data_IF_995914749377
#
_entry.id   IF_995914749377
#
_cell.length_a   1.000
_cell.length_b   1.000
_cell.length_c   1.000
_cell.angle_alpha   90.00
_cell.angle_beta   90.00
_cell.angle_gamma   90.00
#
_symmetry.space_group_name_H-M   'P 1'
#
loop_
_entity.id
_entity.type
_entity.pdbx_description
1 polymer ?
#
# COMPACT_ATOMS: atom_id res chain seq x y z
N UNK A 1 19.18 19.98 -23.46
CA UNK A 1 19.40 18.80 -23.63
C UNK A 1 18.34 18.29 -22.78
N UNK A 2 18.07 17.01 -23.06
CA UNK A 2 16.63 16.17 -22.51
C UNK A 2 17.18 16.02 -20.85
N UNK A 3 16.97 16.21 -20.02
CA UNK A 3 16.89 15.42 -18.43
C UNK A 3 17.55 14.70 -18.03
N UNK A 4 17.93 13.76 -17.22
CA UNK A 4 18.26 12.64 -17.25
C UNK A 4 17.61 12.56 -15.79
N UNK A 5 16.98 11.35 -15.49
CA UNK A 5 16.44 10.85 -14.14
C UNK A 5 16.46 9.19 -13.73
N UNK A 6 17.08 9.09 -12.62
CA UNK A 6 16.98 7.88 -12.40
C UNK A 6 15.80 7.26 -11.18
N UNK A 7 15.50 6.21 -10.78
CA UNK A 7 14.12 5.50 -10.51
C UNK A 7 14.65 4.62 -9.49
N UNK A 8 14.74 4.64 -8.45
CA UNK A 8 15.53 3.35 -7.54
C UNK A 8 14.16 3.17 -6.78
N UNK A 9 14.42 1.47 -7.03
CA UNK A 9 13.37 0.68 -7.26
C UNK A 9 11.64 0.53 -8.02
N UNK A 10 11.39 -0.75 -8.63
CA UNK A 10 10.56 -0.99 -9.45
C UNK A 10 8.79 -1.36 -9.22
N UNK A 11 8.84 -0.95 -7.49
CA UNK A 11 7.70 -1.32 -6.79
C UNK A 11 6.39 -0.12 -7.42
N UNK A 12 5.42 -0.24 -7.24
CA UNK A 12 4.15 0.59 -7.42
C UNK A 12 4.94 1.78 -7.97
N UNK A 13 5.09 2.40 -6.73
CA UNK A 13 5.49 3.61 -6.41
C UNK A 13 6.78 4.47 -7.91
N UNK A 14 7.62 3.20 -7.88
CA UNK A 14 8.72 3.85 -8.76
C UNK A 14 8.09 3.54 -10.45
N UNK A 15 7.91 2.59 -10.58
CA UNK A 15 6.99 2.60 -12.21
C UNK A 15 5.96 3.43 -12.72
N UNK A 16 5.00 4.20 -11.57
CA UNK A 16 4.13 5.04 -11.84
C UNK A 16 5.13 6.39 -11.72
N UNK A 17 5.99 6.55 -10.86
CA UNK A 17 6.78 7.67 -11.02
C UNK A 17 7.67 7.80 -12.21
N UNK A 18 8.27 6.80 -12.81
CA UNK A 18 9.00 6.59 -14.22
C UNK A 18 7.33 6.76 -15.21
N UNK A 19 6.51 6.37 -15.31
CA UNK A 19 5.59 6.91 -16.07
C UNK A 19 5.06 8.29 -16.16
N UNK A 20 5.16 9.16 -15.01
CA UNK A 20 4.89 10.03 -15.21
C UNK A 20 5.93 10.94 -15.91
N UNK A 21 7.20 10.23 -14.96
CA UNK A 21 8.27 11.60 -15.31
C UNK A 21 8.87 10.65 -17.18
N UNK A 22 8.63 9.97 -17.68
CA UNK A 22 8.81 9.62 -18.84
C UNK A 22 7.62 10.57 -20.08
N UNK A 23 6.34 10.30 -19.72
CA UNK A 23 5.27 11.31 -19.54
C UNK A 23 5.90 12.90 -20.33
N UNK A 24 6.97 13.08 -19.25
CA UNK A 24 6.88 14.59 -19.26
C UNK A 24 8.31 14.70 -20.35
N UNK A 25 8.73 13.54 -20.65
CA UNK A 25 10.16 14.04 -21.78
C UNK A 25 11.20 14.01 -20.97
N UNK A 26 11.25 13.23 -19.87
CA UNK A 26 12.64 12.84 -18.99
C UNK A 26 13.17 11.29 -20.04
N UNK A 27 14.61 11.62 -19.56
CA UNK A 27 14.97 10.26 -20.20
C UNK A 27 15.08 9.54 -18.98
N UNK A 28 14.60 8.42 -18.38
CA UNK A 28 14.41 7.87 -17.38
C UNK A 28 15.03 6.35 -17.58
N UNK A 29 15.73 6.40 -16.19
CA UNK A 29 16.71 4.87 -16.07
C UNK A 29 16.09 3.99 -14.39
N UNK A 30 15.56 2.93 -14.66
CA UNK A 30 15.05 2.42 -13.04
C UNK A 30 15.74 1.54 -12.60
N UNK A 31 16.56 1.83 -11.50
CA UNK A 31 16.76 0.27 -10.70
C UNK A 31 16.32 -0.42 -9.94
N UNK A 32 16.23 -1.90 -9.80
CA UNK A 32 15.57 -2.39 -8.89
C UNK A 32 16.33 -3.94 -8.80
N UNK A 33 16.18 -4.23 -7.33
CA UNK A 33 17.16 -5.08 -6.95
C UNK A 33 16.68 -6.41 -7.44
N UNK A 34 15.35 -6.55 -7.42
CA UNK A 34 15.11 -8.12 -7.87
C UNK A 34 15.20 -7.96 -9.37
N UNK A 35 14.65 -9.41 -9.73
CA UNK A 35 14.78 -9.77 -10.99
C UNK A 35 13.10 -9.36 -12.05
N UNK A 36 12.64 -8.71 -11.75
CA UNK A 36 11.61 -8.34 -12.02
C UNK A 36 10.64 -6.73 -11.29
N UNK A 37 9.85 -6.35 -12.60
CA UNK A 37 9.00 -5.21 -11.55
C UNK A 37 8.07 -5.67 -10.56
N UNK A 38 7.74 -4.91 -9.40
CA UNK A 38 6.63 -5.40 -8.52
C UNK A 38 7.12 -6.56 -7.02
N UNK A 39 8.24 -6.99 -7.28
CA UNK A 39 8.60 -8.14 -6.67
C UNK A 39 8.66 -8.38 -5.43
N UNK A 40 8.57 -7.29 -4.64
CA UNK A 40 8.81 -7.05 -3.15
C UNK A 40 7.43 -6.66 -2.56
N UNK A 41 6.91 -5.74 -1.84
CA UNK A 41 5.63 -5.70 -1.39
C UNK A 41 4.58 -5.31 -2.43
N UNK A 42 5.20 -4.87 -3.69
CA UNK A 42 3.80 -4.85 -4.68
C UNK A 42 3.80 -6.33 -5.31
N UNK A 43 4.38 -7.36 -4.51
CA UNK A 43 4.07 -8.80 -5.44
C UNK A 43 2.74 -9.58 -5.00
N UNK A 44 2.42 -9.42 -3.49
CA UNK A 44 1.38 -10.16 -3.14
C UNK A 44 0.65 -9.52 -1.99
N UNK A 45 -0.16 -8.56 -2.62
CA UNK A 45 -0.38 -7.19 -0.73
C UNK A 45 -1.87 -7.76 -0.92
N UNK A 46 -2.62 -7.01 -0.39
CA UNK A 46 -4.33 -7.24 -0.48
C UNK A 46 -4.92 -7.40 -1.79
N UNK A 47 -4.45 -6.28 -3.04
CA UNK A 47 -5.11 -6.72 -3.73
C UNK A 47 -6.04 -4.92 -4.28
N UNK A 48 -6.23 -4.55 -3.22
CA UNK A 48 -7.38 -3.37 -3.01
C UNK A 48 -7.03 -2.07 -3.65
N UNK A 49 -7.40 -1.23 -4.30
CA UNK A 49 -7.55 0.15 -4.28
C UNK A 49 -8.46 0.68 -3.48
N UNK A 50 -8.21 0.79 -1.87
CA UNK A 50 -9.04 1.51 -1.27
C UNK A 50 -9.58 2.43 -1.04
N UNK A 51 -9.85 3.81 -0.99
CA UNK A 51 -10.22 4.59 -0.70
C UNK A 51 -10.92 4.55 0.76
N UNK A 52 -11.78 3.87 1.05
CA UNK A 52 -12.21 3.47 1.99
C UNK A 52 -11.05 2.55 3.47
N UNK A 53 -10.19 2.23 2.97
CA UNK A 53 -9.42 2.01 4.02
C UNK A 53 -8.29 2.86 4.54
N UNK A 54 -8.61 3.94 3.98
CA UNK A 54 -7.54 5.21 4.18
C UNK A 54 -7.41 5.74 5.95
N UNK A 55 -7.89 5.55 6.46
CA UNK A 55 -7.71 5.43 8.19
C UNK A 55 -6.37 5.39 8.11
N UNK A 56 -5.73 6.63 9.14
CA UNK A 56 -4.83 6.48 9.48
C UNK A 56 -4.34 5.92 11.07
N UNK A 57 -3.46 5.16 11.42
CA UNK A 57 -3.38 4.51 12.97
C UNK A 57 -3.31 5.39 14.01
N UNK A 58 -2.86 6.57 13.97
CA UNK A 58 -2.39 7.17 14.97
C UNK A 58 -3.64 8.07 15.78
N UNK A 59 -4.07 7.47 16.84
CA UNK A 59 -5.09 7.43 17.30
C UNK A 59 -4.84 6.86 18.45
N UNK A 60 -5.63 7.45 20.05
CA UNK A 60 -5.38 6.67 21.11
C UNK A 60 -5.73 5.02 21.34
N UNK A 61 -7.48 5.18 20.72
CA UNK A 61 -7.77 3.93 20.54
C UNK A 61 -7.10 2.66 19.67
N UNK A 62 -5.95 3.13 18.79
CA UNK A 62 -5.31 1.90 17.90
C UNK A 62 -4.42 1.37 19.18
N UNK A 63 -3.84 3.08 19.38
CA UNK A 63 -2.65 2.43 21.04
C UNK A 63 -3.04 1.59 21.84
N UNK A 64 -4.09 1.97 22.18
CA UNK A 64 -4.67 0.92 23.36
C UNK A 64 -4.84 -0.45 23.10
N UNK A 65 -5.85 -0.70 21.52
CA UNK A 65 -5.70 -1.98 21.13
C UNK A 65 -4.25 -2.38 21.21
N UNK A 66 -3.54 -1.43 20.76
CA UNK A 66 -2.09 -2.10 19.71
C UNK A 66 -1.50 -2.60 21.56
N UNK A 67 -1.50 -2.35 22.57
CA UNK A 67 -0.95 -2.63 23.90
C UNK A 67 -1.82 -4.09 24.28
N UNK A 68 -3.22 -4.06 23.90
CA UNK A 68 -4.25 -4.82 23.87
C UNK A 68 -3.63 -6.58 23.24
N UNK A 69 -3.30 -5.95 21.98
CA UNK A 69 -2.96 -7.20 21.14
C UNK A 69 -1.61 -8.04 21.57
N UNK A 70 -0.70 -7.21 22.20
CA UNK A 70 0.52 -7.68 22.76
C UNK A 70 -0.07 -9.45 23.46
N UNK A 71 -0.49 -9.01 24.70
CA UNK A 71 -0.88 -10.09 25.29
C UNK A 71 -1.92 -10.81 24.85
N UNK A 72 -2.34 -10.76 23.54
CA UNK A 72 -3.64 -11.64 23.35
C UNK A 72 -2.80 -12.57 22.07
N UNK A 73 -3.37 -14.12 21.97
CA UNK A 73 -2.40 -15.03 21.16
C UNK A 73 -3.36 -14.58 19.45
N UNK A 74 -2.65 -15.24 18.65
CA UNK A 74 -3.28 -15.28 17.27
C UNK A 74 -3.67 -13.19 17.24
N UNK A 75 -3.48 -12.67 17.94
CA UNK A 75 -3.73 -11.09 17.51
C UNK A 75 -3.04 -10.19 15.70
N UNK A 76 -4.03 -9.53 15.49
CA UNK A 76 -3.50 -9.08 14.00
C UNK A 76 -2.47 -8.55 14.00
N UNK A 77 -1.85 -7.76 15.33
CA UNK A 77 -0.66 -6.74 15.64
C UNK A 77 0.21 -7.41 16.26
N UNK A 78 1.84 -7.69 16.44
CA UNK A 78 2.16 -7.83 17.15
C UNK A 78 3.78 -6.93 17.21
N UNK A 79 4.05 -6.84 18.74
CA UNK A 79 5.49 -6.03 18.93
C UNK A 79 5.73 -6.54 20.43
N UNK A 80 7.21 -6.67 19.94
CA UNK A 80 8.15 -7.18 20.99
C UNK A 80 8.49 -6.28 21.27
N UNK A 81 8.37 -5.77 22.60
CA UNK A 81 9.09 -4.55 23.32
C UNK A 81 10.45 -4.59 23.96
N UNK A 82 10.94 -5.86 23.95
CA UNK A 82 12.49 -6.36 24.63
C UNK A 82 13.02 -6.28 23.30
N UNK A 83 12.52 -6.09 21.86
CA UNK A 83 13.55 -6.03 20.97
C UNK A 83 14.70 -4.73 21.46
N UNK A 84 16.15 -4.69 21.11
CA UNK A 84 16.69 -3.81 20.86
C UNK A 84 17.43 -3.12 19.64
N UNK A 85 16.35 -2.33 19.31
CA UNK A 85 15.74 -1.87 18.07
C UNK A 85 15.81 -0.28 18.03
N UNK A 86 16.72 0.33 18.04
CA UNK A 86 16.48 2.21 17.89
C UNK A 86 16.11 2.70 16.88
N UNK A 87 16.16 2.03 15.64
CA UNK A 87 15.16 2.30 14.49
C UNK A 87 13.53 2.38 15.11
N UNK A 88 13.34 0.95 15.50
CA UNK A 88 11.76 0.65 16.00
C UNK A 88 11.37 1.69 16.88
N UNK A 89 12.07 2.03 18.14
CA UNK A 89 11.23 3.09 18.97
C UNK A 89 11.69 4.08 18.90
N UNK A 90 12.50 4.15 17.87
CA UNK A 90 12.32 5.74 17.29
C UNK A 90 11.53 6.47 16.37
N UNK A 91 10.85 5.30 15.93
CA UNK A 91 9.73 5.16 15.21
C UNK A 91 8.47 4.84 15.85
N UNK A 92 7.71 4.50 16.84
CA UNK A 92 7.26 4.25 18.08
C UNK A 92 7.00 5.60 18.77
N UNK A 93 8.06 5.87 19.26
CA UNK A 93 8.12 7.67 19.97
C UNK A 93 7.22 8.46 18.81
N UNK A 94 7.95 8.52 17.72
CA UNK A 94 7.58 9.32 16.80
C UNK A 94 5.98 9.40 16.51
N UNK A 95 5.39 8.30 16.37
CA UNK A 95 4.11 7.56 16.05
C UNK A 95 3.26 7.86 17.04
N UNK A 96 3.80 7.66 18.41
CA UNK A 96 3.02 8.20 19.68
C UNK A 96 2.64 9.97 19.97
N UNK A 97 4.41 10.64 19.24
CA UNK A 97 4.00 11.80 19.35
C UNK A 97 3.25 12.80 18.17
N UNK A 98 2.87 11.82 16.91
CA UNK A 98 1.87 12.04 15.94
C UNK A 98 0.35 12.11 16.98
N UNK A 99 0.14 10.74 17.15
CA UNK A 99 -1.07 10.78 18.19
C UNK A 99 -1.64 11.58 18.86
N UNK A 100 -0.55 12.24 19.95
CA UNK A 100 -0.60 13.37 20.81
C UNK A 100 -0.98 14.61 20.05
N UNK A 101 -0.38 14.76 19.13
CA UNK A 101 -0.54 16.08 18.43
C UNK A 101 -1.90 16.11 17.83
N UNK A 102 -2.70 14.58 17.69
CA UNK A 102 -3.87 14.45 17.29
C UNK A 102 -3.62 14.56 15.60
N UNK A 103 -2.98 14.36 15.04
CA UNK A 103 -2.58 14.48 13.86
C UNK A 103 -3.73 13.83 12.54
N UNK A 104 -4.26 12.54 13.68
CA UNK A 104 -5.23 11.17 12.44
C UNK A 104 -6.33 11.96 11.76
N UNK A 105 -7.10 12.80 12.53
CA UNK A 105 -8.11 12.72 11.38
C UNK A 105 -7.78 14.14 10.58
N UNK A 106 -7.16 14.45 10.59
CA UNK A 106 -6.32 15.64 9.33
C UNK A 106 -5.45 14.60 7.93
N UNK A 107 -4.84 13.78 8.63
CA UNK A 107 -3.95 12.53 7.78
C UNK A 107 -4.83 12.08 6.97
N UNK A 108 -5.90 11.60 7.64
CA UNK A 108 -6.84 10.37 7.23
C UNK A 108 -7.79 11.23 6.13
N UNK A 109 -7.69 12.65 6.49
CA UNK A 109 -8.84 13.05 5.02
C UNK A 109 -7.95 13.86 4.02
N UNK A 110 -6.79 14.17 4.10
CA UNK A 110 -5.40 14.36 3.57
C UNK A 110 -5.33 13.14 2.33
N UNK A 111 -5.04 11.67 3.22
CA UNK A 111 -5.20 10.78 2.35
C UNK A 111 -5.93 9.83 2.13
N UNK A 112 -7.41 10.35 2.38
CA UNK A 112 -8.65 10.30 0.88
C UNK A 112 -8.95 11.08 0.09
N UNK A 113 -8.46 12.15 -0.43
CA UNK A 113 -8.17 13.12 -1.07
C UNK A 113 -7.58 12.72 -2.18
N UNK A 114 -6.06 12.09 -1.67
CA UNK A 114 -5.04 11.87 -2.48
C UNK A 114 -5.36 10.23 -3.51
N UNK A 115 -6.13 9.57 -2.34
CA UNK A 115 -6.77 8.22 -2.72
C UNK A 115 -7.89 8.65 -3.57
N UNK A 116 -8.95 9.62 -3.42
CA UNK A 116 -9.93 9.62 -4.80
C UNK A 116 -9.01 9.98 -6.09
N UNK A 117 -7.94 11.51 -6.03
CA UNK A 117 -7.58 11.58 -7.32
C UNK A 117 -6.67 10.31 -7.68
N UNK A 118 -5.87 9.97 -6.86
CA UNK A 118 -5.01 8.38 -7.37
C UNK A 118 -5.99 7.52 -8.15
N UNK A 119 -7.22 6.94 -7.71
CA UNK A 119 -7.97 6.35 -8.60
C UNK A 119 -8.48 6.94 -9.87
N UNK A 120 -8.37 8.08 -9.81
CA UNK A 120 -9.08 8.43 -11.36
C UNK A 120 -7.63 8.43 -12.18
N UNK A 121 -6.04 8.70 -11.52
CA UNK A 121 -4.83 8.47 -12.03
C UNK A 121 -5.33 6.67 -12.96
N UNK A 122 -4.97 6.26 -12.16
CA UNK A 122 -5.60 4.38 -12.53
C UNK A 122 -6.33 4.36 -13.38
N UNK A 123 -7.62 5.00 -13.75
CA UNK A 123 -8.86 4.89 -14.40
C UNK A 123 -7.64 5.47 -15.82
N UNK A 124 -7.31 6.81 -15.70
CA UNK A 124 -6.69 7.15 -17.04
C UNK A 124 -5.73 6.82 -17.43
N UNK A 125 -4.16 6.14 -16.67
CA UNK A 125 -3.20 5.29 -17.09
C UNK A 125 -4.11 3.69 -17.89
N UNK A 126 -4.72 3.58 -17.42
CA UNK A 126 -5.71 2.55 -18.09
C UNK A 126 -6.18 2.87 -19.38
N UNK A 127 -6.65 3.80 -19.54
CA UNK A 127 -7.24 3.93 -20.76
C UNK A 127 -6.19 4.37 -21.60
N UNK A 128 -5.28 5.14 -21.53
CA UNK A 128 -3.95 5.02 -22.35
C UNK A 128 -3.41 3.93 -22.66
N UNK A 129 -2.67 2.86 -21.72
CA UNK A 129 -2.30 1.55 -21.99
C UNK A 129 -3.14 0.90 -21.43
N UNK A 130 -3.15 -0.12 -22.42
CA UNK A 130 -3.63 -0.96 -22.26
C UNK A 130 -3.12 -1.99 -21.13
N UNK A 131 -3.77 -2.02 -20.09
CA UNK A 131 -2.59 -3.22 -18.76
C UNK A 131 -4.09 -4.17 -18.26
N UNK A 132 -3.64 -5.52 -18.43
CA UNK A 132 -4.52 -6.49 -17.86
C UNK A 132 -4.19 -6.92 -16.85
N UNK A 133 -4.97 -6.87 -15.57
CA UNK A 133 -4.33 -6.88 -14.12
C UNK A 133 -5.35 -7.84 -13.29
N UNK A 134 -6.41 -8.18 -13.38
CA UNK A 134 -7.58 -8.99 -13.16
C UNK A 134 -8.17 -7.77 -12.21
N UNK A 135 -7.91 -6.28 -12.71
CA UNK A 135 -9.35 -5.34 -12.29
C UNK A 135 -11.03 -5.84 -11.97
N UNK A 136 -11.35 -5.76 -10.53
CA UNK A 136 -12.34 -6.35 -10.36
C UNK A 136 -13.23 -4.63 -10.11
N UNK A 137 -13.93 -4.37 -10.48
CA UNK A 137 -15.01 -2.80 -10.18
C UNK A 137 -16.46 -3.75 -9.61
N UNK A 138 -16.14 -4.58 -8.87
CA UNK A 138 -17.31 -4.90 -7.40
C UNK A 138 -17.59 -4.10 -6.32
N UNK A 139 -16.63 -3.25 -6.03
CA UNK A 139 -16.50 -2.56 -4.45
C UNK A 139 -15.51 -3.16 -3.81
N UNK A 140 -15.54 -2.56 -2.37
CA UNK A 140 -14.91 -3.55 -0.82
C UNK A 140 -16.30 -2.56 -0.04
N UNK A 141 -16.53 -4.13 0.65
CA UNK A 141 -17.24 -4.31 1.75
C UNK A 141 -16.45 -4.50 2.85
N UNK A 142 -16.70 -3.70 3.33
CA UNK A 142 -16.42 -3.53 5.26
C UNK A 142 -17.54 -4.43 6.09
N UNK A 143 -16.82 -5.70 7.04
CA UNK A 143 -18.50 -6.49 7.51
C UNK A 143 -17.72 -6.25 9.31
N UNK A 144 -18.73 -6.29 10.41
CA UNK A 144 -18.45 -5.80 11.73
C UNK A 144 -19.39 -6.82 12.41
N UNK A 145 -18.28 -7.50 13.07
CA UNK A 145 -19.09 -8.66 14.36
C UNK A 145 -19.29 -8.30 15.54
N UNK A 146 -18.83 -6.75 15.99
CA UNK A 146 -19.12 -5.82 17.71
C UNK A 146 -19.35 -4.80 17.37
N UNK A 147 -20.48 -4.43 17.97
CA UNK A 147 -20.88 -2.86 18.32
C UNK A 147 -20.30 -1.88 18.41
N UNK A 148 -19.08 -1.73 19.16
CA UNK A 148 -17.83 -1.08 19.33
C UNK A 148 -17.01 -0.23 18.28
N UNK A 149 -16.57 -2.07 17.56
CA UNK A 149 -16.73 -1.77 15.72
C UNK A 149 -17.64 -0.58 14.56
N UNK A 150 -19.19 -1.45 14.75
CA UNK A 150 -19.52 -1.00 14.25
C UNK A 150 -19.94 0.67 14.30
N UNK A 151 -20.42 1.26 15.66
CA UNK A 151 -19.98 2.77 15.97
C UNK A 151 -18.83 3.31 15.52
N UNK A 152 -18.00 2.82 15.83
CA UNK A 152 -16.39 3.80 14.95
C UNK A 152 -16.62 4.08 13.47
N UNK A 153 -16.82 3.05 12.76
CA UNK A 153 -17.27 2.81 11.49
C UNK A 153 -17.93 3.54 10.53
N UNK A 154 -19.68 3.40 11.66
CA UNK A 154 -20.13 4.86 10.96
C UNK A 154 -19.52 6.47 11.53
N UNK A 155 -18.77 6.95 12.32
CA UNK A 155 -18.45 8.28 12.18
C UNK A 155 -17.63 8.29 11.69
N UNK A 156 -16.87 7.07 11.11
CA UNK A 156 -15.33 7.07 9.76
C UNK A 156 -16.26 7.37 8.63
N UNK A 157 -17.23 6.62 8.54
CA UNK A 157 -18.06 6.63 7.40
C UNK A 157 -18.37 8.14 7.00
N UNK A 158 -18.74 9.08 8.06
CA UNK A 158 -18.93 10.01 7.48
C UNK A 158 -18.03 10.67 7.19
N UNK A 159 -17.24 10.97 8.15
CA UNK A 159 -15.89 11.37 7.23
C UNK A 159 -15.19 11.10 6.27
N UNK A 160 -15.66 10.42 5.79
CA UNK A 160 -15.18 9.76 4.58
C UNK A 160 -15.77 10.15 3.01
N UNK A 161 -17.62 10.32 3.30
CA UNK A 161 -18.54 11.20 2.68
C UNK A 161 -17.63 12.66 2.72
N UNK A 162 -18.39 12.96 3.98
CA UNK A 162 -17.84 14.45 4.08
C UNK A 162 -16.42 14.57 2.78
N UNK A 163 -15.59 13.78 2.60
CA UNK A 163 -14.62 14.41 1.72
C UNK A 163 -14.44 13.67 0.50
N UNK A 164 -15.83 13.26 0.16
CA UNK A 164 -16.07 13.11 -1.38
C UNK A 164 -16.10 11.34 -1.60
N UNK A 165 -15.77 10.32 -0.87
CA UNK A 165 -16.24 9.21 -0.72
C UNK A 165 -17.67 8.34 -0.96
N UNK A 166 -18.19 7.66 -1.76
CA UNK A 166 -19.34 7.03 -2.03
C UNK A 166 -19.95 5.75 -0.65
N UNK A 167 -19.33 5.64 0.46
CA UNK A 167 -19.69 4.67 1.17
C UNK A 167 -20.49 4.86 2.28
N UNK A 168 -21.64 3.55 2.01
CA UNK A 168 -22.71 3.27 2.43
C UNK A 168 -22.98 2.39 3.49
N UNK A 169 -24.00 2.22 4.60
CA UNK A 169 -24.05 1.71 5.52
C UNK A 169 -25.14 0.51 4.76
N UNK A 170 -24.89 -0.77 5.60
CA UNK A 170 -25.58 -1.83 5.29
C UNK A 170 -26.16 -2.72 6.09
N UNK A 171 -27.77 -2.98 6.13
CA UNK A 171 -28.24 -3.83 7.16
C UNK A 171 -27.32 -5.16 6.81
N UNK A 172 -27.74 -6.04 8.20
CA UNK A 172 -26.33 -7.39 7.94
C UNK A 172 -27.27 -8.05 7.47
N UNK A 173 -28.61 -8.04 7.36
CA UNK A 173 -29.36 -9.02 6.19
C UNK A 173 -29.89 -8.62 5.39
N UNK A 174 -29.04 -7.46 4.26
CA UNK A 174 -28.58 -7.74 2.83
C UNK A 174 -26.97 -7.69 2.60
N UNK A 175 -26.08 -8.23 3.41
CA UNK A 175 -24.91 -8.64 3.02
C UNK A 175 -25.04 -9.75 1.83
N UNK A 176 -26.16 -11.14 1.83
CA UNK A 176 -26.08 -12.25 1.18
C UNK A 176 -26.59 -11.27 0.09
N UNK A 177 -27.52 -10.23 -0.13
CA UNK A 177 -27.95 -10.04 -1.44
C UNK A 177 -26.91 -9.36 -2.42
N UNK A 178 -25.99 -8.44 -1.25
CA UNK A 178 -24.46 -7.80 -2.51
C UNK A 178 -23.62 -9.15 -3.24
N UNK A 179 -23.93 -10.26 -2.31
CA UNK A 179 -23.32 -11.11 -3.00
C UNK A 179 -23.62 -12.49 -2.28
N UNK A 180 -23.75 -13.43 -2.92
CA UNK A 180 -24.18 -14.96 -2.39
C UNK A 180 -23.10 -15.65 -1.66
N UNK A 181 -22.07 -15.27 -2.00
CA UNK A 181 -20.69 -15.98 -1.37
C UNK A 181 -20.60 -15.53 0.21
N UNK A 182 -21.34 -14.58 0.58
CA UNK A 182 -21.43 -13.74 2.34
C UNK A 182 -22.70 -14.13 2.65
N UNK A 183 -23.19 -15.03 2.33
CA UNK A 183 -24.29 -15.88 3.01
C UNK A 183 -24.12 -16.52 4.35
N UNK A 184 -22.74 -17.31 4.29
CA UNK A 184 -22.09 -18.23 5.24
C UNK A 184 -21.47 -17.23 6.35
N UNK A 185 -21.25 -15.48 6.19
CA UNK A 185 -20.50 -15.17 6.89
C UNK A 185 -21.73 -14.40 8.13
N UNK A 186 -21.59 -15.54 9.70
CA UNK A 186 -21.90 -14.90 10.64
C UNK A 186 -21.74 -14.11 11.32
N UNK A 187 -22.99 -13.80 12.80
CA UNK A 187 -22.53 -12.78 13.69
C UNK A 187 -22.00 -11.49 12.76
N UNK A 188 -22.98 -10.94 11.65
CA UNK A 188 -22.89 -9.24 11.47
C UNK A 188 -23.71 -8.63 11.87
N UNK A 189 -23.24 -7.51 12.68
CA UNK A 189 -24.23 -6.73 13.50
C UNK A 189 -24.41 -5.22 12.11
N UNK A 190 -23.16 -5.18 11.54
CA UNK A 190 -23.83 -4.14 10.43
C UNK A 190 -22.21 -4.57 9.01
N UNK A 191 -22.27 -3.80 8.36
CA UNK A 191 -21.82 -3.30 7.25
C UNK A 191 -21.85 -2.61 6.22
N UNK A 192 -20.40 -2.36 5.87
CA UNK A 192 -20.59 -0.48 4.48
C UNK A 192 -19.61 -1.40 3.69
N UNK A 193 -20.60 -0.33 2.16
CA UNK A 193 -19.86 -0.90 0.87
C UNK A 193 -19.47 0.40 0.20
N UNK A 194 -18.35 0.21 -0.51
CA UNK A 194 -18.14 1.57 -1.26
C UNK A 194 -17.98 1.06 -2.83
N UNK A 195 -19.10 1.24 -3.42
CA UNK A 195 -18.82 0.59 -4.67
C UNK A 195 -17.93 1.36 -5.77
N UNK A 196 -17.75 2.38 -5.61
CA UNK A 196 -16.55 3.22 -5.85
C UNK A 196 -15.01 2.50 -6.15
N UNK A 197 -14.73 1.84 -5.06
CA UNK A 197 -13.47 1.06 -4.73
C UNK A 197 -13.37 -0.22 -5.71
N UNK A 198 -11.89 -0.72 -5.93
CA UNK A 198 -12.06 -2.02 -6.77
C UNK A 198 -10.60 -2.56 -6.53
N UNK A 199 -10.32 -4.51 -6.85
CA UNK A 199 -9.06 -4.65 -6.56
C UNK A 199 -8.87 -5.00 -8.11
N UNK A 200 -7.57 -5.59 -7.83
CA UNK A 200 -6.34 -6.25 -9.29
C UNK A 200 -4.84 -6.66 -8.49
N UNK A 201 -4.94 -7.15 -9.57
CA UNK A 201 -3.04 -7.50 -9.37
C UNK A 201 -2.28 -6.86 -9.74
N UNK A 202 -1.54 -5.90 -8.36
CA UNK A 202 -0.74 -4.61 -8.60
C UNK A 202 0.77 -5.80 -9.02
N UNK A 203 1.37 -6.82 -8.85
CA UNK A 203 2.07 -7.64 -9.51
C UNK A 203 2.04 -7.04 -11.15
N UNK A 204 1.00 -7.73 -11.23
CA UNK A 204 0.52 -7.31 -12.93
C UNK A 204 0.60 -6.34 -13.64
N UNK A 205 0.23 -5.14 -12.76
CA UNK A 205 -0.11 -3.84 -13.29
C UNK A 205 1.18 -3.36 -13.03
N UNK A 206 2.31 -3.73 -12.34
CA UNK A 206 3.59 -3.23 -12.16
C UNK A 206 4.72 -3.67 -13.36
N UNK A 207 4.32 -5.34 -13.61
CA UNK A 207 5.06 -5.72 -14.50
C UNK A 207 4.91 -5.37 -15.68
N UNK A 208 3.66 -5.26 -16.55
CA UNK A 208 3.04 -4.74 -17.83
C UNK A 208 3.43 -3.22 -17.92
N UNK A 209 2.88 -2.03 -16.45
CA UNK A 209 3.75 -1.03 -16.92
C UNK A 209 4.72 -0.93 -17.14
N UNK A 210 6.30 -1.53 -16.63
CA UNK A 210 7.30 -1.43 -16.59
C UNK A 210 7.39 -2.01 -17.94
N UNK A 211 6.84 -3.13 -18.49
CA UNK A 211 6.97 -3.46 -20.38
C UNK A 211 6.51 -2.06 -21.20
N UNK A 212 5.76 -1.78 -20.84
CA UNK A 212 5.41 -0.40 -21.67
C UNK A 212 6.11 0.26 -21.64
N UNK A 213 6.64 0.94 -20.28
CA UNK A 213 7.48 1.83 -20.22
C UNK A 213 9.02 1.57 -20.84
N UNK A 214 9.27 0.24 -20.99
CA UNK A 214 10.25 0.01 -21.45
C UNK A 214 10.20 -0.07 -23.17
N UNK A 215 9.12 -0.20 -23.76
CA UNK A 215 8.45 -0.76 -25.13
C UNK A 215 8.44 0.41 -25.84
N UNK A 216 6.83 1.41 -25.28
CA UNK A 216 7.23 2.79 -25.57
C UNK A 216 7.49 4.18 -25.52
N UNK A 217 8.08 4.03 -24.60
CA UNK A 217 8.75 5.46 -23.98
C UNK A 217 10.34 5.53 -23.96
N UNK A 218 10.89 4.04 -23.85
CA UNK A 218 12.03 4.29 -24.06
C UNK A 218 12.78 4.25 -22.45
N UNK A 219 12.34 3.70 -21.57
CA UNK A 219 12.87 3.64 -20.02
C UNK A 219 13.74 2.65 -20.21
N UNK A 220 15.08 2.81 -19.53
CA UNK A 220 15.56 1.84 -19.33
C UNK A 220 15.26 1.33 -17.84
N UNK A 221 15.79 -0.43 -17.56
CA UNK A 221 15.36 -1.06 -16.71
C UNK A 221 17.20 -1.77 -16.06
N UNK A 222 17.43 -1.44 -14.98
CA UNK A 222 18.28 -2.61 -14.52
C UNK A 222 17.79 -3.28 -13.52
N UNK A 223 17.42 -4.59 -13.52
CA UNK A 223 17.27 -5.65 -12.64
C UNK A 223 18.28 -6.03 -12.19
N UNK A 224 18.26 -6.55 -10.69
CA UNK A 224 19.08 -7.15 -10.21
C UNK A 224 20.08 -6.41 -9.71
N UNK A 225 19.58 -4.82 -9.60
CA UNK A 225 20.78 -4.08 -9.35
C UNK A 225 20.46 -3.02 -8.40
N UNK A 226 20.88 -3.52 -7.16
CA UNK A 226 20.65 -2.65 -5.73
C UNK A 226 21.49 -1.79 -5.78
N UNK A 227 20.80 -0.60 -5.62
CA UNK A 227 21.43 0.63 -5.55
C UNK A 227 22.18 0.93 -4.36
N UNK A 228 23.37 0.74 -3.93
CA UNK A 228 24.08 1.00 -2.63
C UNK A 228 24.86 2.08 -2.16
N UNK A 229 25.19 3.18 -2.93
CA UNK A 229 25.50 4.54 -3.06
C UNK A 229 24.43 5.73 -3.64
N UNK A 230 23.71 6.21 -3.10
CA UNK A 230 23.10 7.51 -3.40
C UNK A 230 23.78 8.18 -4.03
N UNK A 231 24.97 8.54 -3.43
CA UNK A 231 25.26 9.80 -3.94
C UNK A 231 26.52 9.93 -5.34
N UNK A 232 27.21 8.64 -4.99
CA UNK A 232 27.32 8.67 -6.34
C UNK A 232 26.40 8.47 -7.52
N UNK A 233 25.54 8.11 -7.59
CA UNK A 233 24.50 8.28 -8.83
C UNK A 233 23.79 9.61 -9.07
N UNK A 234 23.84 10.36 -8.31
CA UNK A 234 23.45 11.46 -8.44
C UNK A 234 24.39 12.28 -8.69
N UNK A 235 25.65 12.05 -9.11
CA UNK A 235 26.84 12.27 -10.25
C UNK A 235 26.73 12.21 -11.68
N UNK A 236 26.02 10.73 -11.50
CA UNK A 236 25.35 10.42 -13.65
C UNK A 236 24.22 11.17 -13.80
N UNK A 237 23.04 11.51 -12.78
CA UNK A 237 22.32 11.79 -13.20
C UNK A 237 21.71 13.25 -12.76
N UNK A 238 20.78 14.30 -13.54
CA UNK A 238 20.13 15.63 -13.44
C UNK A 238 19.49 15.34 -12.21
N UNK A 239 18.50 13.97 -11.78
CA UNK A 239 17.33 13.95 -10.44
C UNK A 239 17.89 12.37 -10.18
N UNK A 240 17.75 12.22 -8.78
CA UNK A 240 17.32 11.06 -8.38
C UNK A 240 15.81 10.52 -7.77
N UNK A 241 15.35 10.12 -7.93
CA UNK A 241 14.09 9.07 -6.98
C UNK A 241 13.86 7.90 -6.21
N UNK A 242 14.18 8.02 -5.39
CA UNK A 242 14.19 7.25 -4.15
C UNK A 242 12.88 6.78 -3.88
N UNK A 243 12.37 5.55 -4.48
CA UNK A 243 11.16 4.79 -4.40
C UNK A 243 11.30 3.61 -3.89
N UNK A 244 12.25 2.97 -3.18
CA UNK A 244 12.56 1.65 -2.92
C UNK A 244 11.97 1.24 -1.96
N UNK A 245 11.17 1.47 -1.41
CA UNK A 245 10.00 1.15 0.14
C UNK A 245 10.84 1.13 1.13
N UNK A 246 10.96 0.23 1.98
CA UNK A 246 11.65 -0.12 3.21
C UNK A 246 12.84 0.60 3.01
N UNK A 247 14.10 0.24 1.94
CA UNK A 247 15.26 0.56 2.13
C UNK A 247 15.68 2.05 1.64
N UNK A 248 14.66 2.79 1.42
CA UNK A 248 14.65 4.55 1.33
C UNK A 248 15.55 4.90 2.24
N UNK A 249 15.04 4.61 4.01
CA UNK A 249 15.47 4.85 4.78
C UNK A 249 17.59 4.93 5.23
N UNK A 250 18.10 4.25 4.43
CA UNK A 250 19.22 4.19 4.37
C UNK A 250 20.14 4.67 3.52
N UNK A 251 18.99 4.95 2.21
CA UNK A 251 20.05 5.49 1.15
C UNK A 251 20.19 7.23 1.34
N UNK A 252 18.50 7.43 2.30
CA UNK A 252 18.46 8.97 2.82
C UNK A 252 19.20 9.27 3.98
N UNK A 253 19.79 8.42 4.84
CA UNK A 253 20.74 8.19 5.72
C UNK A 253 22.31 8.79 5.33
N UNK A 254 22.57 7.93 3.81
CA UNK A 254 23.57 8.31 3.12
C UNK A 254 24.17 9.63 3.38
N UNK A 255 22.95 10.46 2.75
CA UNK A 255 22.90 12.14 2.51
C UNK A 255 22.59 13.06 3.76
N UNK A 256 22.59 12.42 5.29
CA UNK A 256 22.10 12.65 6.19
C UNK A 256 20.52 13.32 6.36
N UNK A 257 19.99 12.71 5.73
CA UNK A 257 18.47 13.16 5.52
C UNK A 257 18.04 11.92 6.38
N UNK A 258 16.74 12.30 7.06
CA UNK A 258 15.88 11.12 8.18
C UNK A 258 14.78 11.24 7.52
N UNK A 259 14.79 10.68 6.86
CA UNK A 259 13.25 10.03 6.77
C UNK A 259 11.88 9.71 7.54
N UNK A 260 12.53 8.51 8.56
CA UNK A 260 12.50 7.80 9.64
C UNK A 260 10.78 6.78 8.85
N UNK A 261 11.36 6.21 7.58
CA UNK A 261 10.47 4.62 7.15
C UNK A 261 11.12 3.82 8.13
N UNK A 262 9.88 2.98 8.41
CA UNK A 262 10.50 1.27 9.23
C UNK A 262 9.30 0.19 8.92
N UNK A 263 9.96 -0.73 8.47
CA UNK A 263 9.41 -1.96 8.29
C UNK A 263 8.47 -2.31 9.06
N UNK A 264 6.52 -2.28 8.51
CA UNK A 264 5.75 -3.32 8.82
C UNK A 264 5.39 -4.51 8.64
N UNK A 265 6.06 -5.27 9.08
CA UNK A 265 5.80 -7.00 8.17
C UNK A 265 3.80 -7.11 8.02
N UNK A 266 4.09 -7.46 7.10
CA UNK A 266 2.60 -8.26 6.51
C UNK A 266 2.79 -9.63 6.25
N UNK A 267 1.58 -10.25 6.22
CA UNK A 267 1.41 -11.76 5.26
C UNK A 267 0.37 -12.07 4.38
N UNK A 268 0.06 -12.87 3.77
CA UNK A 268 -1.05 -13.24 2.94
C UNK A 268 -1.14 -14.48 2.78
N UNK A 269 -2.11 -14.91 1.72
CA UNK A 269 -1.96 -16.38 1.72
C UNK A 269 -2.46 -15.72 0.43
N UNK A 270 -2.34 -16.90 -1.11
CA UNK A 270 -3.16 -17.18 -2.01
C UNK A 270 -3.68 -18.16 -2.34
N UNK A 271 -4.97 -18.66 -2.31
CA UNK A 271 -5.15 -19.72 -2.48
C UNK A 271 -5.68 -20.11 -4.12
N UNK A 272 -5.05 -21.05 -4.47
CA UNK A 272 -4.93 -21.20 -6.03
C UNK A 272 -6.52 -22.19 -6.37
N UNK A 273 -6.69 -21.66 -8.05
CA UNK A 273 -7.66 -23.34 -8.26
C UNK A 273 -8.70 -23.05 -7.86
N UNK A 274 -9.56 -21.88 -7.49
CA UNK A 274 -10.74 -21.47 -6.52
C UNK A 274 -11.74 -21.92 -7.63
N UNK A 275 -13.18 -22.84 -7.50
CA UNK A 275 -14.23 -23.14 -8.17
C UNK A 275 -14.37 -21.22 -7.87
N UNK A 276 -14.85 -20.34 -9.26
CA UNK A 276 -15.19 -19.68 -9.20
C UNK A 276 -16.76 -19.49 -8.71
N UNK A 277 -17.38 -19.99 -8.19
CA UNK A 277 -19.10 -20.20 -7.61
C UNK A 277 -18.72 -19.87 -5.68
N UNK A 278 -17.52 -20.20 -5.84
CA UNK A 278 -17.23 -19.91 -4.41
C UNK A 278 -16.07 -18.58 -3.94
N UNK A 279 -16.30 -17.69 -4.88
CA UNK A 279 -15.06 -16.22 -4.36
C UNK A 279 -16.25 -15.27 -4.78
N UNK A 280 -16.02 -14.41 -3.89
CA UNK A 280 -16.88 -13.57 -3.22
C UNK A 280 -16.20 -12.38 -4.64
N UNK A 281 -17.70 -11.86 -5.26
CA UNK A 281 -17.34 -10.69 -6.39
C UNK A 281 -17.14 -9.80 -5.70
N UNK A 282 -17.33 -9.02 -4.48
CA UNK A 282 -16.98 -7.97 -3.84
C UNK A 282 -15.40 -8.61 -2.88
N UNK A 283 -14.56 -7.52 -2.78
CA UNK A 283 -13.61 -7.38 -1.94
C UNK A 283 -13.91 -7.38 -0.60
N UNK A 284 -13.35 -7.58 0.20
CA UNK A 284 -13.79 -7.65 1.60
C UNK A 284 -12.95 -6.97 2.67
N UNK A 285 -13.12 -7.01 3.85
CA UNK A 285 -12.62 -6.05 4.62
C UNK A 285 -13.22 -6.72 6.38
N UNK A 286 -12.41 -7.84 7.06
CA UNK A 286 -12.96 -7.62 8.41
C UNK A 286 -11.93 -6.70 9.04
N UNK A 287 -12.76 -5.61 10.01
CA UNK A 287 -11.78 -4.75 10.51
C UNK A 287 -11.70 -4.94 12.03
N UNK A 288 -12.08 -6.62 12.19
CA UNK A 288 -11.40 -6.96 13.68
C UNK A 288 -10.47 -7.57 13.73
N UNK A 289 -10.51 -8.78 12.50
CA UNK A 289 -9.71 -9.69 12.80
C UNK A 289 -8.42 -8.48 11.50
N UNK A 290 -8.25 -7.52 11.27
CA UNK A 290 -7.64 -7.08 10.26
C UNK A 290 -7.24 -7.66 9.13
N UNK A 291 -8.36 -8.12 8.14
CA UNK A 291 -7.49 -8.89 7.22
C UNK A 291 -8.37 -8.42 6.22
N UNK A 292 -8.18 -8.25 5.40
CA UNK A 292 -8.51 -8.16 3.44
C UNK A 292 -8.39 -9.22 2.70
N UNK A 293 -9.20 -9.71 2.02
CA UNK A 293 -9.16 -10.49 0.43
C UNK A 293 -9.96 -9.47 -0.62
N UNK A 294 -9.53 -10.25 -1.50
CA UNK A 294 -9.67 -9.89 -3.22
C UNK A 294 -9.40 -11.57 -4.32
N UNK A 295 -10.33 -11.37 -4.89
CA UNK A 295 -10.56 -12.02 -5.72
C UNK A 295 -10.05 -11.51 -7.34
N UNK A 296 -8.66 -12.86 -7.29
CA UNK A 296 -8.02 -12.50 -8.42
C UNK A 296 -8.02 -13.52 -9.71
N UNK A 297 -8.88 -13.06 -10.67
CA UNK A 297 -8.98 -14.27 -11.61
C UNK A 297 -9.84 -15.59 -10.90
N UNK A 298 -9.26 -16.97 -10.95
CA UNK A 298 -9.63 -17.99 -10.05
C UNK A 298 -9.30 -18.31 -8.65
N UNK A 299 -8.23 -16.98 -8.28
CA UNK A 299 -7.22 -17.28 -7.10
C UNK A 299 -8.26 -16.28 -5.96
N UNK A 300 -8.26 -16.75 -4.92
CA UNK A 300 -8.55 -16.47 -3.76
C UNK A 300 -6.70 -15.73 -2.66
N UNK A 301 -7.03 -14.16 -2.84
CA UNK A 301 -5.94 -13.92 -1.54
C UNK A 301 -6.55 -13.30 -0.76
N UNK A 302 -6.03 -13.51 0.81
CA UNK A 302 -6.41 -12.93 1.53
C UNK A 302 -4.76 -12.20 2.67
N UNK A 303 -5.33 -11.21 2.75
CA UNK A 303 -3.87 -10.32 3.49
C UNK A 303 -4.15 -10.13 4.55
N UNK A 304 -3.04 -9.92 6.01
CA UNK A 304 -3.62 -9.25 6.81
C UNK A 304 -2.48 -9.06 7.63
N UNK A 305 -2.24 -9.43 9.27
CA UNK A 305 -1.43 -8.93 10.14
C UNK A 305 -0.26 -7.23 10.17
N UNK A 306 -0.12 -7.16 11.22
CA UNK A 306 0.89 -5.86 11.15
C UNK A 306 2.14 -6.54 12.19
N UNK A 307 3.45 -6.57 12.29
CA UNK A 307 4.36 -6.81 12.61
C UNK A 307 5.38 -6.11 12.58
N UNK A 308 5.53 -5.64 14.25
CA UNK A 308 7.07 -4.65 14.21
C UNK A 308 8.37 -5.52 14.50
N UNK A 309 8.79 -6.24 13.42
CA UNK A 309 9.91 -7.10 12.92
C UNK A 309 11.24 -6.69 12.04
N UNK A 310 11.36 -5.44 12.35
CA UNK A 310 12.83 -5.15 11.32
C UNK A 310 12.82 -5.24 10.03
N UNK A 311 13.68 -5.52 9.54
CA UNK A 311 13.73 -6.35 8.03
C UNK A 311 14.31 -7.37 8.09
N UNK A 312 13.01 -8.39 8.06
CA UNK A 312 12.73 -9.91 8.41
C UNK A 312 11.73 -10.05 6.98
N UNK A 313 11.89 -10.81 6.32
CA UNK A 313 10.85 -11.65 5.24
C UNK A 313 10.74 -12.79 5.90
N UNK A 314 11.40 -13.17 6.54
CA UNK A 314 10.94 -14.67 7.79
C UNK A 314 9.08 -15.17 7.32
N UNK A 315 9.02 -16.46 6.67
CA UNK A 315 7.29 -16.53 6.73
C UNK A 315 7.56 -17.15 8.58
N UNK A 316 6.39 -16.80 9.26
CA UNK A 316 5.97 -17.41 10.54
C UNK A 316 4.64 -18.49 10.14
N UNK A 317 4.60 -19.35 10.77
CA UNK A 317 3.73 -20.49 10.58
C UNK A 317 2.56 -19.47 11.21
N UNK A 318 2.49 -19.61 12.67
CA UNK A 318 1.67 -19.06 13.27
C UNK A 318 1.05 -17.50 13.01
N UNK A 319 1.93 -16.76 12.00
CA UNK A 319 1.09 -15.87 11.40
C UNK A 319 0.34 -15.98 9.80
N UNK A 320 0.31 -17.28 9.50
CA UNK A 320 -0.58 -18.15 8.07
C UNK A 320 -1.61 -18.66 8.73
N UNK A 321 -1.56 -19.48 9.60
CA UNK A 321 -2.57 -20.04 10.40
C UNK A 321 -3.93 -19.71 10.91
N UNK A 322 -3.55 -17.73 11.34
CA UNK A 322 -4.87 -17.24 11.32
C UNK A 322 -5.53 -16.80 10.23
N UNK A 323 -4.92 -16.97 9.32
CA UNK A 323 -5.54 -16.67 8.22
C UNK A 323 -6.60 -17.64 7.36
N UNK A 324 -5.57 -19.08 7.41
CA UNK A 324 -6.49 -19.78 6.75
C UNK A 324 -7.60 -20.51 7.33
N UNK A 325 -7.40 -20.46 8.52
CA UNK A 325 -9.03 -20.02 10.05
C UNK A 325 -9.92 -19.45 9.68
N UNK A 326 -9.67 -18.13 9.53
CA UNK A 326 -9.99 -17.38 8.87
C UNK A 326 -11.04 -17.61 7.75
N UNK A 327 -10.14 -18.06 6.70
CA UNK A 327 -11.38 -18.61 5.65
C UNK A 327 -11.97 -19.43 5.36
N UNK A 328 -11.27 -20.96 6.28
CA UNK A 328 -12.39 -21.75 7.10
C UNK A 328 -13.52 -21.59 7.52
N UNK A 329 -13.59 -20.33 8.69
CA UNK A 329 -14.74 -19.89 9.11
C UNK A 329 -15.86 -19.71 8.45
N UNK A 330 -15.34 -18.54 7.12
CA UNK A 330 -15.98 -17.65 6.88
C UNK A 330 -16.55 -18.06 5.02
N UNK A 331 -15.66 -18.65 4.97
CA UNK A 331 -15.47 -19.40 3.26
C UNK A 331 -15.37 -21.21 3.38
N UNK A 332 -16.76 -22.12 3.73
CA UNK A 332 -16.08 -23.27 4.54
C UNK A 332 -16.07 -23.98 3.06
N UNK A 333 -16.64 -23.36 1.76
CA UNK A 333 -16.69 -24.37 0.86
C UNK A 333 -14.98 -23.80 -0.70
N UNK A 334 -14.28 -22.81 -0.08
CA UNK A 334 -13.07 -22.47 -0.72
C UNK A 334 -12.24 -23.65 -0.01
N UNK A 335 -11.66 -24.53 -0.68
CA UNK A 335 -10.48 -25.83 0.40
C UNK A 335 -9.46 -24.92 0.17
N UNK A 336 -8.62 -25.08 1.29
CA UNK A 336 -7.62 -24.62 2.19
C UNK A 336 -6.37 -24.78 1.59
N UNK A 337 -6.11 -26.54 0.91
CA UNK A 337 -5.29 -26.97 0.58
C UNK A 337 -3.93 -26.47 -0.11
N UNK A 338 -4.31 -26.14 -1.15
CA UNK A 338 -3.49 -25.12 -2.50
C UNK A 338 -3.54 -23.86 -1.89
N UNK A 339 -2.41 -23.28 -1.29
CA UNK A 339 -2.39 -22.11 -1.11
C UNK A 339 -0.60 -21.80 -1.09
N UNK A 340 -0.14 -20.53 -1.65
CA UNK A 340 0.94 -19.99 -1.66
C UNK A 340 1.27 -19.05 -0.72
N UNK A 341 1.76 -18.78 0.00
CA UNK A 341 2.19 -17.51 1.35
C UNK A 341 3.45 -16.70 0.92
N UNK A 342 2.96 -15.38 1.67
CA UNK A 342 4.09 -14.77 1.44
C UNK A 342 4.11 -13.53 2.40
N UNK A 343 5.32 -13.28 2.84
CA UNK A 343 5.45 -11.97 3.81
C UNK A 343 6.24 -10.65 2.92
N UNK A 344 5.50 -9.40 3.04
CA UNK A 344 5.94 -8.62 2.99
C UNK A 344 6.12 -7.05 3.60
N UNK A 345 7.36 -6.24 3.52
CA UNK A 345 7.41 -5.12 4.67
C UNK A 345 6.76 -4.03 4.08
N UNK A 346 6.07 -2.67 4.91
CA UNK A 346 5.08 -1.80 4.16
C UNK A 346 6.03 -0.96 5.16
N UNK A 347 6.42 0.20 4.11
CA UNK A 347 7.19 1.00 4.30
C UNK A 347 6.48 2.18 5.31
N UNK A 348 6.56 2.22 6.41
CA UNK A 348 5.86 3.04 7.39
C UNK A 348 6.09 4.14 7.57
N UNK A 349 5.58 5.23 7.77
CA UNK A 349 5.78 6.54 8.23
C UNK A 349 5.33 6.78 9.96
N UNK A 350 5.87 7.32 10.85
CA UNK A 350 4.99 7.50 12.15
C UNK A 350 4.28 8.16 12.30
N UNK A 351 3.25 8.87 11.00
CA UNK A 351 2.42 9.48 10.49
C UNK A 351 1.53 9.13 9.73
N UNK A 352 2.18 7.88 9.17
CA UNK A 352 1.10 7.26 7.95
C UNK A 352 1.09 8.01 7.00
N UNK A 353 2.12 9.33 6.73
CA UNK A 353 1.83 10.47 5.31
C UNK A 353 2.98 9.69 4.48
N UNK A 354 2.70 9.53 3.26
CA UNK A 354 3.63 9.26 2.52
C UNK A 354 4.94 10.83 2.43
N UNK A 355 5.88 10.11 1.95
CA UNK A 355 6.99 10.91 1.72
C UNK A 355 7.35 11.47 0.51
N UNK A 356 6.56 12.69 0.00
CA UNK A 356 6.68 12.99 -1.52
C UNK A 356 7.63 14.59 -1.10
N UNK A 357 8.53 14.64 -1.55
CA UNK A 357 9.38 15.95 -1.67
C UNK A 357 11.01 15.66 -1.96
N UNK A 358 11.67 16.95 -2.19
CA UNK A 358 12.92 17.24 -2.55
C UNK A 358 13.32 17.01 -1.16
N UNK A 359 14.37 16.70 -1.25
CA UNK A 359 15.58 16.60 -0.10
C UNK A 359 16.04 17.96 0.00
N UNK A 360 16.35 17.50 1.87
CA UNK A 360 16.88 18.73 2.45
C UNK A 360 18.51 18.89 2.53
N UNK A 361 19.20 18.31 2.02
CA UNK A 361 20.55 17.93 2.11
C UNK A 361 21.15 17.90 0.91
N UNK A 362 20.34 16.87 -0.56
CA UNK A 362 21.03 17.26 -1.81
C UNK A 362 19.89 17.39 -2.48
N UNK A 363 19.95 18.43 -3.31
CA UNK A 363 18.83 18.99 -4.33
C UNK A 363 18.99 18.20 -5.13
N UNK A 364 19.36 17.14 -6.11
CA UNK A 364 19.00 16.27 -6.97
C UNK A 364 18.10 15.09 -6.67
N UNK A 365 17.88 15.16 -4.98
CA UNK A 365 17.38 13.82 -4.51
C UNK A 365 16.06 14.00 -4.26
N UNK A 366 14.79 12.69 -4.66
CA UNK A 366 13.46 13.21 -4.30
C UNK A 366 13.38 12.30 -4.05
N UNK A 367 12.06 12.32 -3.06
CA UNK A 367 11.33 11.15 -2.34
C UNK A 367 10.30 10.96 -2.90
N UNK A 368 9.63 9.62 -3.26
CA UNK A 368 8.32 8.94 -3.45
C UNK A 368 8.16 7.53 -2.70
N UNK A 369 7.97 7.75 -1.21
CA UNK A 369 8.15 6.63 -0.46
C UNK A 369 7.41 6.27 1.15
N UNK A 370 7.42 5.79 1.78
CA UNK A 370 6.84 5.85 2.92
C UNK A 370 5.11 5.54 2.93
N UNK A 371 4.62 4.77 2.12
CA UNK A 371 3.45 4.76 1.60
C UNK A 371 2.33 3.64 2.81
N UNK A 372 3.23 2.93 3.70
CA UNK A 372 2.52 2.30 4.08
C UNK A 372 2.11 1.04 3.49
N UNK A 373 0.79 0.83 3.98
CA UNK A 373 -0.10 -0.49 3.38
C UNK A 373 -1.01 0.47 2.32
N UNK A 374 -1.24 1.58 1.66
CA UNK A 374 -1.70 2.25 0.73
C UNK A 374 -0.60 2.90 -0.23
N UNK A 375 0.37 1.86 -0.49
CA UNK A 375 1.18 2.24 -2.14
C UNK A 375 0.15 1.65 -3.33
N UNK A 376 -0.05 0.72 -3.28
CA UNK A 376 -0.68 0.60 -4.10
C UNK A 376 -2.16 2.14 -4.43
N UNK A 377 -2.95 2.31 -3.64
CA UNK A 377 -3.82 3.16 -3.31
C UNK A 377 -3.72 4.32 -4.00
N UNK A 378 -2.23 4.86 -3.63
CA UNK A 378 -1.88 6.49 -3.61
C UNK A 378 -0.92 6.74 -4.83
N UNK A 379 -0.85 5.45 -5.35
CA UNK A 379 1.34 5.57 -6.39
C UNK A 379 0.88 6.73 -7.56
N UNK A 380 0.05 6.20 -8.14
CA UNK A 380 0.00 7.64 -9.04
C UNK A 380 -0.11 8.75 -9.17
N UNK A 381 -1.33 9.37 -7.93
CA UNK A 381 -1.12 10.17 -7.04
C UNK A 381 0.57 11.11 -6.52
N UNK A 382 1.26 9.96 -5.86
CA UNK A 382 2.67 10.48 -5.30
C UNK A 382 3.20 10.50 -6.61
N UNK A 383 3.08 10.03 -7.36
CA UNK A 383 4.04 9.65 -8.39
C UNK A 383 3.63 11.08 -9.29
N UNK A 384 2.75 11.72 -9.91
CA UNK A 384 2.18 12.69 -10.45
C UNK A 384 2.96 13.85 -9.23
N UNK A 385 2.31 13.70 -8.24
CA UNK A 385 3.39 15.29 -7.27
C UNK A 385 4.74 15.20 -7.21
N UNK A 386 5.67 13.54 -7.17
CA UNK A 386 6.83 14.09 -7.01
C UNK A 386 7.44 14.65 -8.43
N UNK A 387 6.78 14.32 -9.71
CA UNK A 387 7.23 14.27 -11.12
C UNK A 387 6.98 16.25 -11.55
N UNK A 388 5.96 16.64 -10.36
CA UNK A 388 5.58 18.47 -10.35
C UNK A 388 6.58 18.98 -9.61
N UNK A 389 7.42 18.60 -8.74
CA UNK A 389 8.13 18.70 -7.67
C UNK A 389 9.60 19.01 -8.87
N UNK A 390 9.85 18.05 -9.52
CA UNK A 390 10.94 18.07 -10.21
C UNK A 390 11.13 19.13 -11.20
N UNK A 391 9.81 19.10 -11.96
CA UNK A 391 9.52 20.34 -13.03
C UNK A 391 9.69 21.36 -12.88
N UNK A 392 9.23 21.36 -11.23
CA UNK A 392 9.31 22.88 -10.52
C UNK A 392 10.55 23.45 -10.54
N UNK A 393 11.16 22.50 -9.46
CA UNK A 393 12.66 22.87 -10.26
C UNK A 393 13.97 23.19 -11.07
N UNK A 394 13.38 21.92 -12.04
CA UNK A 394 13.73 22.40 -12.98
C UNK A 394 13.63 23.51 -14.21
N UNK A 395 13.04 24.30 -13.88
CA UNK A 395 12.09 25.61 -14.85
C UNK A 395 12.79 26.80 -13.65
N UNK A 396 12.62 26.64 -11.98
CA UNK A 396 13.69 27.61 -11.61
C UNK A 396 15.33 27.87 -12.15
N UNK A 397 15.70 26.78 -12.05
CA UNK A 397 16.93 26.70 -12.55
C UNK A 397 17.23 27.11 -13.67
N UNK A 398 16.26 27.07 -14.83
CA UNK A 398 16.60 27.52 -16.22
C UNK A 398 16.38 29.22 -16.26
N UNK A 399 15.43 29.43 -15.29
CA UNK A 399 15.10 30.90 -15.02
C UNK A 399 16.54 31.76 -14.37
N UNK A 400 17.45 31.30 -13.63
CA UNK A 400 18.24 31.49 -12.73
C UNK A 400 19.69 31.83 -13.99
N UNK A 401 19.26 31.61 -15.37
CA UNK A 401 20.77 31.69 -16.04
C UNK A 401 20.35 32.56 -17.16
#
# INVERSE_FOLDING_TARGET
MTKTVAVIGAGITGVTTAYYLAREGYEVTVYEAERYAGMKTSFANGGQISVSNSETWTSWSNVYKGIKWMFTKDAPFLFRPWRLDWAMWRWVVRFLWATVRNEGPANTAATVKMALESRQLYDEICAEETIEFDRSNCGILHFYKKDSYWQNAQAVTKLYNNNGLDRTEIAPSAVGTIDPALDKITGVVGATITPSDWTGDIHKFCYQLADILKNKYGVQFFYNWPVEDLEALTEDYDAVVVANGVGSTELAEQIGDNIGVYPIKGYSITINNVDPKYLPRVSLLDDEAKIVTSSLGNKFRVAGTAELAGENYDITRARIEPLLKWVQENFPDINTHDYTQYACLRPMTPNMMPIIKQSDKNAKVFYNTGHGHLGWTLGPYTAKTVTEIIKNVDQKTNESY
#
